data_IF_907540014718
#
_entry.id   IF_907540014718
#
_cell.length_a   1.000
_cell.length_b   1.000
_cell.length_c   1.000
_cell.angle_alpha   90.00
_cell.angle_beta   90.00
_cell.angle_gamma   90.00
#
_symmetry.space_group_name_H-M   'P 1'
#
loop_
_entity.id
_entity.type
_entity.pdbx_description
1 polymer ?
#
# COMPACT_ATOMS: atom_id res chain seq x y z
N UNK A 1 -14.28 6.29 3.20
CA UNK A 1 -12.37 6.94 3.24
C UNK A 1 -12.34 7.59 1.75
N UNK A 2 -11.86 9.00 1.60
CA UNK A 2 -12.23 9.31 0.40
C UNK A 2 -10.31 9.07 -0.05
N UNK A 3 -10.71 9.34 -1.37
CA UNK A 3 -9.14 8.39 -2.54
C UNK A 3 -9.31 9.97 -3.28
N UNK A 4 -7.85 9.67 -3.62
CA UNK A 4 -7.42 10.79 -4.98
C UNK A 4 -7.28 9.54 -5.76
N UNK A 5 -8.07 10.24 -7.22
CA UNK A 5 -7.68 9.32 -8.16
C UNK A 5 -6.48 10.45 -8.83
N UNK A 6 -5.46 9.59 -9.40
CA UNK A 6 -4.11 10.26 -9.90
C UNK A 6 -3.90 9.52 -11.47
N UNK A 7 -3.66 10.90 -12.05
CA UNK A 7 -3.17 10.72 -13.35
C UNK A 7 -1.52 10.72 -13.66
N UNK A 8 -0.91 9.60 -14.03
CA UNK A 8 0.23 9.34 -14.04
C UNK A 8 1.43 9.16 -15.21
N UNK A 9 1.99 10.20 -15.94
CA UNK A 9 2.35 9.83 -17.53
C UNK A 9 3.88 9.23 -17.27
N UNK A 10 3.91 8.66 -17.99
CA UNK A 10 5.52 7.87 -17.79
C UNK A 10 6.16 7.25 -18.74
N UNK A 11 7.51 7.98 -19.19
CA UNK A 11 8.18 7.70 -20.45
C UNK A 11 8.60 6.46 -20.44
N UNK A 12 7.61 5.63 -21.13
CA UNK A 12 8.16 4.07 -21.69
C UNK A 12 9.36 3.48 -21.66
N UNK A 13 10.22 4.30 -22.29
CA UNK A 13 11.72 4.06 -22.53
C UNK A 13 12.82 4.05 -21.10
N UNK A 14 12.38 4.94 -20.57
CA UNK A 14 13.13 5.64 -19.03
C UNK A 14 12.91 4.89 -18.16
N UNK A 15 11.39 4.77 -17.76
CA UNK A 15 10.74 4.54 -16.75
C UNK A 15 10.20 6.19 -15.99
N UNK A 16 10.83 6.88 -16.31
CA UNK A 16 10.95 7.85 -15.24
C UNK A 16 9.62 8.88 -15.35
N UNK A 17 9.35 9.38 -14.54
CA UNK A 17 7.78 10.21 -14.01
C UNK A 17 7.92 11.17 -14.90
N UNK A 18 6.68 11.54 -15.77
CA UNK A 18 7.16 12.88 -16.83
C UNK A 18 6.10 13.78 -16.21
N UNK A 19 4.91 13.27 -15.63
CA UNK A 19 3.76 14.35 -15.08
C UNK A 19 3.04 13.46 -13.76
N UNK A 20 2.38 13.99 -13.19
CA UNK A 20 1.45 13.26 -11.98
C UNK A 20 0.53 14.74 -11.80
N UNK A 21 -0.63 14.17 -11.80
CA UNK A 21 -1.77 15.32 -10.95
C UNK A 21 -2.96 14.43 -10.98
N UNK A 22 -4.06 15.03 -9.96
CA UNK A 22 -5.16 14.62 -9.08
C UNK A 22 -6.39 14.66 -9.79
N UNK A 23 -6.52 14.04 -10.35
CA UNK A 23 -7.79 14.61 -11.74
C UNK A 23 -9.64 13.99 -10.71
N UNK A 24 -9.68 13.70 -9.55
CA UNK A 24 -10.62 13.87 -8.98
C UNK A 24 -10.69 12.99 -7.56
N UNK A 25 -11.39 12.89 -6.42
CA UNK A 25 -11.84 12.52 -5.39
C UNK A 25 -12.69 11.08 -5.44
N UNK A 26 -12.80 10.44 -5.13
CA UNK A 26 -14.07 9.61 -4.49
C UNK A 26 -14.51 9.03 -3.36
N UNK A 27 -15.49 8.48 -2.74
CA UNK A 27 -15.65 7.96 -1.60
C UNK A 27 -15.73 6.84 -1.75
N UNK A 28 -14.50 6.07 -0.66
CA UNK A 28 -15.11 3.96 -0.84
C UNK A 28 -14.85 3.62 0.25
N UNK A 29 -15.28 2.36 0.30
CA UNK A 29 -15.57 1.42 1.20
C UNK A 29 -13.99 1.13 1.62
N UNK A 30 -13.33 1.53 3.25
CA UNK A 30 -12.23 1.36 3.29
C UNK A 30 -11.76 -0.11 3.34
N UNK A 31 -12.27 -1.09 3.83
CA UNK A 31 -12.57 -2.73 3.88
C UNK A 31 -12.18 -3.20 2.49
N UNK A 32 -12.96 -2.96 1.54
CA UNK A 32 -12.98 -2.91 -0.08
C UNK A 32 -11.72 -2.64 -0.50
N UNK A 33 -11.26 -1.51 -0.25
CA UNK A 33 -10.39 -0.73 -0.42
C UNK A 33 -8.88 -1.48 -0.30
N UNK A 34 -9.03 -1.90 0.72
CA UNK A 34 -7.55 -2.73 1.15
C UNK A 34 -8.02 -4.22 1.17
N UNK A 35 -8.78 -4.88 1.10
CA UNK A 35 -8.93 -6.43 1.06
C UNK A 35 -7.84 -6.89 0.00
N UNK A 36 -7.98 -6.09 -1.05
CA UNK A 36 -6.97 -7.09 -2.06
C UNK A 36 -5.65 -7.17 -2.10
N UNK A 37 -4.81 -6.06 -0.96
CA UNK A 37 -3.52 -5.66 -0.58
C UNK A 37 -3.52 -7.24 0.70
N UNK A 38 -4.58 -6.95 1.64
CA UNK A 38 -4.58 -8.41 2.30
C UNK A 38 -4.78 -9.36 2.03
N UNK A 39 -4.83 -9.98 0.87
CA UNK A 39 -5.10 -10.95 0.37
C UNK A 39 -3.60 -11.55 -0.60
N UNK A 40 -3.57 -10.50 -1.17
CA UNK A 40 -1.83 -10.69 -1.62
C UNK A 40 -1.00 -10.78 -0.54
N UNK A 41 -1.00 -10.24 0.50
CA UNK A 41 0.63 -10.02 1.04
C UNK A 41 0.49 -10.15 2.59
N UNK A 42 -1.07 -11.08 2.69
CA UNK A 42 -1.02 -10.78 4.38
C UNK A 42 -0.64 -11.72 4.65
N UNK A 43 -0.38 -13.17 4.37
CA UNK A 43 0.60 -14.14 4.47
C UNK A 43 1.63 -13.72 4.75
N UNK A 44 2.16 -12.74 4.23
CA UNK A 44 3.90 -12.80 3.80
C UNK A 44 3.99 -11.74 5.19
N UNK A 45 3.48 -10.95 5.17
CA UNK A 45 2.99 -9.65 6.27
C UNK A 45 3.17 -10.17 8.03
N UNK A 46 2.18 -11.36 8.11
CA UNK A 46 1.63 -12.10 9.37
C UNK A 46 3.25 -13.42 9.77
N UNK A 47 3.71 -13.78 8.96
CA UNK A 47 5.30 -14.16 8.61
C UNK A 47 6.10 -13.53 9.07
N UNK A 48 6.16 -12.27 8.42
CA UNK A 48 7.31 -11.47 8.84
C UNK A 48 7.13 -10.87 10.12
N UNK A 49 5.85 -10.38 10.62
CA UNK A 49 5.40 -10.17 12.22
C UNK A 49 5.84 -11.34 13.08
N UNK A 50 5.46 -12.36 13.01
CA UNK A 50 5.60 -13.45 13.80
C UNK A 50 6.92 -13.70 13.95
N UNK A 51 8.09 -13.96 12.97
CA UNK A 51 9.49 -14.07 12.90
C UNK A 51 10.02 -12.48 13.79
N UNK A 52 9.54 -11.82 13.71
CA UNK A 52 10.23 -10.24 14.64
C UNK A 52 9.83 -10.33 15.97
N UNK A 53 8.71 -11.12 16.07
CA UNK A 53 8.07 -11.55 17.47
C UNK A 53 9.44 -12.59 18.29
N UNK A 54 9.80 -13.65 17.20
CA UNK A 54 10.96 -14.21 17.74
C UNK A 54 12.37 -13.71 18.28
N UNK A 55 12.26 -12.81 17.41
CA UNK A 55 14.03 -12.46 17.42
C UNK A 55 14.03 -10.84 18.87
N UNK A 56 12.82 -10.53 18.80
CA UNK A 56 12.65 -9.25 19.69
C UNK A 56 11.83 -9.50 20.75
N UNK A 57 12.57 -9.40 21.97
CA UNK A 57 12.08 -9.32 23.43
C UNK A 57 11.54 -8.25 23.19
N UNK A 58 10.09 -8.04 23.82
CA UNK A 58 9.64 -6.98 24.02
C UNK A 58 10.32 -6.24 25.69
N UNK A 59 11.13 -5.07 25.05
CA UNK A 59 11.37 -4.45 25.88
C UNK A 59 10.28 -3.22 25.64
N UNK A 60 9.75 -3.25 27.41
CA UNK A 60 8.34 -2.59 27.74
C UNK A 60 9.41 -1.44 28.48
N UNK A 61 9.20 -0.06 27.75
CA UNK A 61 9.24 0.94 28.22
C UNK A 61 8.04 1.80 28.48
#
# INVERSE_FOLDING_TARGET
>A
MQVAIIRTTIDRKTGQRLSEEIIGYEEVDEDAYYRPLVEIFGKRVLEALQNDKQEGGLVES
#
